data_IF_007948770442
#
_entry.id   IF_007948770442
#
_cell.length_a   1.000
_cell.length_b   1.000
_cell.length_c   1.000
_cell.angle_alpha   90.00
_cell.angle_beta   90.00
_cell.angle_gamma   90.00
#
_symmetry.space_group_name_H-M   'P 1'
#
loop_
_entity.id
_entity.type
_entity.pdbx_description
1 polymer ?
#
# COMPACT_ATOMS: atom_id res chain seq x y z
N UNK A 1 26.58 -10.30 -13.66
CA UNK A 1 25.79 -9.32 -13.50
C UNK A 1 23.91 -9.75 -13.08
N UNK A 2 23.77 -9.20 -12.28
CA UNK A 2 22.27 -9.72 -11.97
C UNK A 2 21.11 -8.89 -12.61
N UNK A 3 20.24 -9.29 -13.70
CA UNK A 3 18.84 -8.66 -14.14
C UNK A 3 17.60 -8.69 -13.17
N UNK A 4 17.49 -8.67 -12.31
CA UNK A 4 17.12 -8.90 -10.92
C UNK A 4 17.22 -8.04 -9.82
N UNK A 5 16.02 -7.13 -8.97
CA UNK A 5 16.17 -6.73 -7.79
C UNK A 5 15.49 -7.20 -7.12
N UNK A 6 15.41 -7.56 -5.61
CA UNK A 6 14.78 -7.97 -4.81
C UNK A 6 15.22 -6.96 -3.02
N UNK A 7 14.24 -6.23 -2.72
CA UNK A 7 14.65 -5.27 -1.57
C UNK A 7 14.28 -6.02 -0.43
N UNK A 8 14.89 -5.93 0.59
CA UNK A 8 15.33 -7.10 2.17
C UNK A 8 15.28 -5.57 2.89
N UNK A 9 14.00 -5.64 3.85
CA UNK A 9 14.41 -4.46 5.12
C UNK A 9 15.82 -5.22 6.01
N UNK A 10 16.67 -4.44 6.73
CA UNK A 10 17.72 -4.54 7.38
C UNK A 10 17.29 -5.38 8.52
N UNK A 11 16.32 -5.30 9.05
CA UNK A 11 15.62 -6.04 9.69
C UNK A 11 14.82 -7.30 9.91
N UNK A 12 14.56 -7.43 8.93
CA UNK A 12 13.98 -8.86 8.43
C UNK A 12 15.08 -9.45 8.33
N UNK A 13 14.71 -11.27 7.71
CA UNK A 13 15.37 -12.12 7.21
C UNK A 13 14.69 -13.13 5.95
N UNK A 14 15.41 -13.25 5.50
CA UNK A 14 14.86 -14.48 3.85
C UNK A 14 15.09 -15.77 4.67
N UNK A 15 14.32 -16.70 4.18
CA UNK A 15 14.24 -18.24 3.98
C UNK A 15 15.54 -18.41 3.27
N UNK A 16 16.33 -19.37 3.98
CA UNK A 16 17.49 -19.95 3.76
C UNK A 16 17.42 -20.87 1.68
N UNK A 17 16.23 -20.63 1.49
CA UNK A 17 16.09 -21.62 -0.01
C UNK A 17 15.33 -20.14 -0.90
N UNK A 18 15.07 -18.92 -0.67
CA UNK A 18 14.35 -18.07 -1.27
C UNK A 18 14.92 -17.42 -2.52
N UNK A 19 16.26 -17.47 -2.13
CA UNK A 19 17.32 -17.03 -3.61
C UNK A 19 16.90 -18.41 -4.92
N UNK A 20 17.06 -19.32 -4.55
CA UNK A 20 17.17 -20.20 -5.38
C UNK A 20 15.42 -20.62 -5.64
N UNK A 21 14.43 -20.33 -5.26
CA UNK A 21 13.33 -20.14 -5.44
C UNK A 21 13.00 -18.89 -6.38
N UNK A 22 13.43 -17.93 -6.39
CA UNK A 22 13.31 -16.49 -7.26
C UNK A 22 13.99 -16.39 -8.44
N UNK A 23 15.16 -17.60 -8.28
CA UNK A 23 15.65 -17.98 -9.28
C UNK A 23 15.23 -19.12 -10.69
N UNK A 24 14.80 -19.95 -9.85
CA UNK A 24 14.00 -21.45 -10.43
C UNK A 24 12.76 -20.15 -11.26
N UNK A 25 12.00 -19.45 -10.33
CA UNK A 25 10.81 -18.46 -10.96
C UNK A 25 10.84 -17.55 -12.19
N UNK A 26 12.10 -16.74 -11.79
CA UNK A 26 12.88 -16.28 -13.02
C UNK A 26 12.83 -17.05 -14.65
N UNK A 27 13.87 -17.89 -14.24
CA UNK A 27 13.81 -18.78 -15.49
C UNK A 27 12.67 -19.81 -15.93
N UNK A 28 11.37 -19.71 -15.00
CA UNK A 28 10.28 -20.21 -16.00
C UNK A 28 9.48 -19.09 -16.73
N UNK A 29 9.27 -17.94 -16.09
CA UNK A 29 8.41 -16.94 -16.53
C UNK A 29 8.98 -16.31 -17.49
N UNK A 30 10.14 -15.56 -16.97
CA UNK A 30 10.80 -14.39 -17.64
C UNK A 30 10.10 -13.09 -17.41
N UNK A 31 9.01 -12.78 -16.42
CA UNK A 31 8.63 -11.79 -16.11
C UNK A 31 9.21 -10.35 -15.73
N UNK A 32 8.14 -9.72 -15.78
CA UNK A 32 9.15 -8.21 -15.34
C UNK A 32 8.91 -7.94 -14.17
N UNK A 33 7.68 -8.26 -13.37
CA UNK A 33 8.14 -8.42 -11.79
C UNK A 33 7.33 -9.93 -11.44
N UNK A 34 7.99 -10.44 -10.33
CA UNK A 34 7.29 -11.36 -9.48
C UNK A 34 6.79 -11.32 -7.75
N UNK A 35 5.69 -11.83 -8.05
CA UNK A 35 5.10 -11.45 -6.74
C UNK A 35 5.19 -12.77 -5.68
N UNK A 36 5.69 -12.41 -4.91
CA UNK A 36 5.79 -13.56 -3.63
C UNK A 36 4.74 -13.80 -3.11
N UNK A 37 4.71 -14.67 -1.68
CA UNK A 37 4.23 -14.63 -0.22
C UNK A 37 4.84 -14.23 0.35
N UNK A 38 5.17 -14.25 1.51
CA UNK A 38 6.01 -13.98 3.14
C UNK A 38 4.99 -14.42 4.19
N UNK A 39 6.10 -14.62 5.27
CA UNK A 39 5.58 -14.96 6.51
C UNK A 39 6.08 -14.02 7.21
N UNK A 40 5.07 -14.14 8.42
CA UNK A 40 5.44 -12.77 9.76
C UNK A 40 5.48 -13.29 10.94
N UNK A 41 6.41 -13.63 12.30
CA UNK A 41 6.42 -13.66 13.19
C UNK A 41 6.19 -12.54 14.19
N UNK A 42 5.07 -12.55 14.44
CA UNK A 42 4.62 -11.63 16.13
C UNK A 42 5.62 -11.72 17.28
N UNK A 43 5.91 -10.51 17.84
CA UNK A 43 6.55 -10.50 19.09
C UNK A 43 6.24 -11.30 19.83
N UNK A 44 7.07 -12.19 20.91
CA UNK A 44 6.55 -13.44 21.48
C UNK A 44 6.16 -14.32 21.37
N UNK A 45 5.67 -14.34 19.34
CA UNK A 45 5.42 -15.82 19.05
C UNK A 45 6.40 -16.92 19.10
N UNK A 46 6.10 -18.25 18.98
CA UNK A 46 7.27 -19.21 17.98
C UNK A 46 6.23 -19.37 17.26
N UNK A 47 6.50 -19.40 16.09
CA UNK A 47 6.67 -19.37 14.47
C UNK A 47 6.30 -18.16 13.75
N UNK A 48 6.26 -18.92 12.34
CA UNK A 48 6.38 -18.18 11.19
C UNK A 48 4.57 -18.45 10.94
N UNK A 49 3.75 -17.52 10.41
CA UNK A 49 2.30 -17.36 9.85
C UNK A 49 2.57 -16.70 8.24
N UNK A 50 1.39 -17.03 7.21
CA UNK A 50 1.77 -16.65 5.88
C UNK A 50 0.66 -15.25 6.03
N UNK A 51 1.23 -14.82 5.32
CA UNK A 51 1.02 -13.31 5.06
C UNK A 51 -0.17 -13.25 4.37
N UNK A 52 -0.01 -13.95 3.40
CA UNK A 52 -1.58 -13.83 2.48
C UNK A 52 -1.91 -15.18 2.47
N UNK A 53 -3.09 -15.77 2.72
CA UNK A 53 -3.95 -16.58 2.65
C UNK A 53 -4.62 -16.98 1.60
N UNK A 54 -4.54 -16.91 0.18
CA UNK A 54 -5.15 -17.17 -0.71
C UNK A 54 -5.06 -17.97 -2.05
N UNK A 55 -6.08 -19.24 -1.67
CA UNK A 55 -5.98 -20.38 -2.73
C UNK A 55 -5.77 -20.25 -4.07
N UNK A 56 -6.71 -19.16 -4.63
CA UNK A 56 -6.80 -18.98 -6.32
C UNK A 56 -6.04 -17.50 -6.26
N UNK A 57 -4.56 -17.70 -6.67
CA UNK A 57 -4.02 -15.81 -7.42
C UNK A 57 -4.46 -15.73 -8.14
N UNK A 58 -5.13 -14.24 -9.18
CA UNK A 58 -5.69 -13.74 -9.36
C UNK A 58 -5.18 -12.75 -10.32
N UNK A 59 -4.46 -13.04 -11.27
CA UNK A 59 -3.67 -11.89 -12.08
C UNK A 59 -3.26 -12.62 -13.58
N UNK A 60 -4.51 -12.14 -14.66
CA UNK A 60 -4.24 -12.43 -16.28
C UNK A 60 -3.30 -11.21 -16.68
N UNK A 61 -3.16 -9.95 -15.98
CA UNK A 61 -2.73 -9.23 -16.03
C UNK A 61 -2.15 -8.41 -15.80
N UNK A 62 -0.89 -7.18 -15.77
CA UNK A 62 -1.20 -6.13 -14.86
C UNK A 62 -1.96 -5.45 -14.48
N UNK A 63 -3.15 -5.43 -15.32
CA UNK A 63 -4.16 -4.47 -14.86
C UNK A 63 -5.03 -5.17 -13.79
N UNK A 64 -5.41 -6.50 -14.09
CA UNK A 64 -5.81 -7.49 -12.83
C UNK A 64 -5.01 -7.29 -11.39
N UNK A 65 -3.90 -7.16 -11.91
CA UNK A 65 -3.04 -7.54 -10.28
C UNK A 65 -3.09 -6.18 -9.90
N UNK A 66 -3.21 -4.88 -10.46
CA UNK A 66 -3.35 -3.45 -10.21
C UNK A 66 -4.84 -3.35 -9.18
N UNK A 67 -5.41 -4.10 -9.65
CA UNK A 67 -7.19 -4.37 -9.26
C UNK A 67 -6.91 -4.97 -7.94
N UNK A 68 -6.26 -5.99 -7.62
CA UNK A 68 -6.28 -6.56 -6.56
C UNK A 68 -5.15 -6.05 -5.63
N UNK A 69 -4.54 -5.19 -6.23
CA UNK A 69 -3.79 -4.16 -5.04
C UNK A 69 -4.69 -3.37 -4.72
N UNK A 70 -5.47 -2.19 -5.87
CA UNK A 70 -6.14 -1.75 -5.35
C UNK A 70 -7.44 -2.13 -3.86
N UNK A 71 -7.83 -3.06 -4.39
CA UNK A 71 -8.73 -3.69 -3.28
C UNK A 71 -8.06 -4.06 -2.20
N UNK A 72 -6.78 -4.32 -1.89
CA UNK A 72 -6.76 -4.82 -0.52
C UNK A 72 -6.34 -6.46 -0.68
N UNK A 73 -6.07 -7.04 -1.81
CA UNK A 73 -6.75 -8.37 -2.05
C UNK A 73 -4.69 -8.86 -2.18
N UNK A 74 -4.12 -7.76 -2.99
CA UNK A 74 -2.33 -7.81 -2.60
C UNK A 74 -1.73 -7.06 -2.12
N UNK A 75 -0.95 -7.30 -0.95
CA UNK A 75 -0.28 -6.25 -0.44
C UNK A 75 0.83 -5.44 -0.82
N UNK A 76 0.46 -4.23 -0.87
CA UNK A 76 1.52 -3.20 -1.42
C UNK A 76 2.73 -3.17 -0.22
N UNK A 77 3.59 -4.11 -0.26
CA UNK A 77 5.05 -4.30 0.34
C UNK A 77 5.94 -4.29 -0.71
N UNK A 78 7.60 -4.36 -0.61
CA UNK A 78 7.68 -4.22 -1.56
C UNK A 78 8.89 -5.61 -1.60
N UNK A 79 9.11 -5.76 -0.56
CA UNK A 79 9.55 -6.72 -0.23
C UNK A 79 9.20 -8.28 -0.68
N UNK A 80 7.93 -8.00 -0.54
CA UNK A 80 6.80 -9.04 -1.56
C UNK A 80 7.43 -9.27 -3.21
N UNK A 81 8.42 -8.60 -3.85
CA UNK A 81 8.11 -8.25 -4.55
C UNK A 81 9.83 -8.43 -5.79
N UNK A 82 9.76 -8.87 -6.40
CA UNK A 82 11.07 -9.37 -7.43
C UNK A 82 11.17 -8.65 -8.72
N UNK A 83 11.66 -7.35 -9.10
CA UNK A 83 12.04 -6.50 -10.61
C UNK A 83 12.79 -7.00 -11.12
N UNK A 84 12.77 -6.63 -12.54
CA UNK A 84 13.72 -6.90 -13.60
C UNK A 84 14.38 -5.75 -13.14
N UNK A 85 15.41 -5.30 -13.29
CA UNK A 85 16.22 -4.14 -12.88
C UNK A 85 16.26 -2.69 -13.82
N UNK A 86 15.91 -3.12 -14.88
CA UNK A 86 15.27 -1.69 -15.90
C UNK A 86 14.35 -0.68 -15.31
N UNK A 87 13.51 -1.54 -15.00
CA UNK A 87 12.51 -1.02 -14.29
C UNK A 87 13.08 0.90 -13.45
N UNK A 88 13.60 0.34 -12.58
CA UNK A 88 14.69 1.36 -11.52
C UNK A 88 16.10 2.19 -12.41
N UNK A 89 15.74 2.46 -14.26
CA UNK A 89 16.08 3.47 -14.58
C UNK A 89 15.47 4.95 -14.84
N UNK A 90 14.08 4.13 -14.70
CA UNK A 90 13.02 5.24 -15.08
C UNK A 90 12.35 5.36 -13.32
N UNK A 91 12.04 4.70 -12.97
CA UNK A 91 11.52 4.87 -11.31
C UNK A 91 12.13 5.11 -10.32
N UNK A 92 11.70 5.88 -9.65
CA UNK A 92 12.65 5.96 -8.42
C UNK A 92 11.51 6.27 -7.01
N UNK A 93 12.12 5.88 -5.83
CA UNK A 93 11.25 6.13 -4.74
C UNK A 93 10.81 7.30 -4.51
N UNK A 94 9.83 8.02 -3.48
CA UNK A 94 10.25 9.38 -3.38
C UNK A 94 10.71 9.37 -2.07
N UNK A 95 11.66 10.41 -2.47
CA UNK A 95 12.58 10.82 -1.70
C UNK A 95 12.21 11.82 0.08
N UNK A 96 12.36 10.90 1.18
CA UNK A 96 12.32 11.12 2.27
C UNK A 96 10.34 11.16 2.81
N UNK A 97 9.96 10.10 1.83
CA UNK A 97 8.64 10.16 1.86
C UNK A 97 8.14 8.65 2.67
N UNK A 98 7.15 8.86 3.45
CA UNK A 98 6.74 7.69 4.01
C UNK A 98 5.44 6.92 3.58
N UNK A 99 5.20 5.64 3.39
CA UNK A 99 4.43 4.95 2.66
C UNK A 99 4.64 5.28 1.33
N UNK A 100 6.06 5.23 1.35
CA UNK A 100 6.71 5.11 -0.43
C UNK A 100 6.85 3.39 -1.52
N UNK A 101 6.22 2.56 -0.60
CA UNK A 101 6.00 1.53 -1.39
C UNK A 101 4.51 1.82 -2.10
N UNK A 102 3.86 2.21 -1.40
CA UNK A 102 2.04 2.59 -1.28
C UNK A 102 2.22 3.54 -2.58
N UNK A 103 3.39 4.39 -2.60
CA UNK A 103 3.66 5.75 -3.06
C UNK A 103 4.60 5.15 -4.64
N UNK A 104 4.93 3.84 -4.85
CA UNK A 104 5.52 3.54 -6.08
C UNK A 104 5.32 2.23 -6.70
N UNK A 105 5.06 1.15 -6.11
CA UNK A 105 4.14 0.36 -6.59
C UNK A 105 3.16 0.06 -8.06
N UNK A 106 2.12 1.24 -7.67
CA UNK A 106 1.43 1.74 -8.92
C UNK A 106 1.82 2.24 -9.94
N UNK A 107 3.04 2.80 -9.61
CA UNK A 107 4.07 3.35 -11.03
C UNK A 107 4.43 1.72 -11.80
N UNK A 108 4.93 1.46 -11.31
CA UNK A 108 5.60 0.12 -11.13
C UNK A 108 4.89 -0.52 -12.21
N UNK A 109 3.95 -1.03 -11.27
CA UNK A 109 2.46 -2.33 -11.86
C UNK A 109 1.92 -1.61 -12.99
N UNK A 110 1.99 -0.37 -13.23
CA UNK A 110 1.55 0.84 -14.72
C UNK A 110 2.08 0.37 -16.02
N UNK A 111 3.68 0.49 -15.82
CA UNK A 111 4.33 0.45 -17.00
C UNK A 111 5.12 -0.74 -17.02
N UNK A 112 4.61 -1.86 -16.32
CA UNK A 112 5.15 -3.26 -16.95
C UNK A 112 4.35 -4.06 -17.23
N UNK A 113 3.85 -4.89 -18.32
CA UNK A 113 3.37 -6.00 -19.24
C UNK A 113 3.00 -7.22 -18.37
N UNK A 114 4.29 -7.98 -17.69
CA UNK A 114 4.19 -9.37 -17.18
C UNK A 114 4.71 -9.33 -15.55
N UNK A 115 3.55 -9.57 -14.89
CA UNK A 115 3.33 -10.13 -13.28
C UNK A 115 3.11 -11.40 -13.61
N UNK A 116 4.02 -11.96 -12.71
CA UNK A 116 3.88 -13.29 -12.27
C UNK A 116 3.56 -13.26 -10.70
N UNK A 117 3.24 -14.65 -10.29
CA UNK A 117 2.22 -15.01 -9.09
C UNK A 117 3.21 -16.28 -8.16
N UNK A 118 3.65 -16.31 -7.06
CA UNK A 118 3.20 -17.53 -6.60
C UNK A 118 3.16 -17.25 -5.09
N UNK A 119 2.13 -17.79 -4.65
CA UNK A 119 1.35 -17.53 -3.04
C UNK A 119 1.93 -18.77 -2.55
N UNK A 120 2.38 -19.89 -3.38
CA UNK A 120 2.76 -21.08 -2.02
C UNK A 120 4.06 -21.02 -1.74
N UNK A 121 4.93 -20.68 -2.22
CA UNK A 121 6.37 -20.16 -1.78
C UNK A 121 6.20 -18.97 -0.81
N UNK A 122 6.50 -19.17 0.61
CA UNK A 122 7.08 -17.88 1.13
C UNK A 122 8.71 -17.81 0.78
N UNK A 123 8.87 -16.28 0.56
CA UNK A 123 10.74 -15.95 0.38
C UNK A 123 11.17 -14.52 1.35
N UNK A 124 9.89 -14.09 2.33
CA UNK A 124 10.53 -13.23 3.33
C UNK A 124 10.19 -13.73 4.58
N UNK A 125 10.78 -13.39 5.74
CA UNK A 125 10.43 -13.49 7.09
C UNK A 125 10.47 -12.26 7.35
N UNK A 126 9.36 -11.71 7.51
CA UNK A 126 8.95 -10.37 8.19
C UNK A 126 8.50 -10.27 9.75
N UNK A 127 9.86 -10.06 10.34
CA UNK A 127 9.36 -9.91 12.20
C UNK A 127 8.71 -8.25 12.61
N UNK A 128 7.38 -9.06 13.20
CA UNK A 128 6.97 -7.70 13.93
C UNK A 128 6.96 -7.07 15.11
N UNK A 129 8.05 -6.16 15.05
CA UNK A 129 8.40 -5.44 16.50
C UNK A 129 7.45 -4.72 17.56
N UNK A 130 7.80 -4.57 18.46
CA UNK A 130 7.49 -3.66 19.27
C UNK A 130 7.81 -2.09 18.96
N UNK A 131 7.01 -0.90 18.71
CA UNK A 131 7.95 0.00 18.54
C UNK A 131 8.65 0.56 16.52
N UNK A 132 7.98 -0.24 15.93
CA UNK A 132 8.24 -0.01 14.46
C UNK A 132 7.69 0.99 14.00
N UNK A 133 8.72 1.98 13.04
CA UNK A 133 8.54 2.90 12.59
C UNK A 133 7.28 3.30 11.70
N UNK A 134 6.60 2.27 11.32
CA UNK A 134 4.94 2.78 10.70
C UNK A 134 4.30 2.73 12.17
N UNK A 135 4.60 2.59 13.37
CA UNK A 135 4.16 2.65 14.47
C UNK A 135 4.43 4.02 15.23
N UNK A 136 4.61 5.01 14.35
CA UNK A 136 4.86 6.51 14.68
C UNK A 136 4.68 7.36 14.42
N UNK A 137 3.82 8.78 14.81
CA UNK A 137 3.58 9.96 14.28
C UNK A 137 4.91 10.68 13.79
N UNK A 138 4.51 10.60 12.29
CA UNK A 138 6.08 11.41 12.26
C UNK A 138 5.54 12.62 11.40
N UNK A 139 6.15 13.66 11.05
CA UNK A 139 6.25 14.81 10.47
C UNK A 139 6.32 14.90 8.61
N UNK A 140 6.38 13.63 8.01
CA UNK A 140 6.12 13.47 6.83
C UNK A 140 4.71 12.79 6.50
N UNK A 141 4.04 12.59 7.53
CA UNK A 141 2.83 12.05 7.73
C UNK A 141 1.69 13.28 6.74
N UNK A 142 2.08 14.45 7.29
CA UNK A 142 1.35 15.69 5.99
C UNK A 142 1.69 15.60 4.64
N UNK A 143 2.49 14.76 3.77
CA UNK A 143 2.97 15.10 2.52
C UNK A 143 2.36 14.00 2.19
N UNK A 144 2.17 12.67 2.79
CA UNK A 144 1.20 11.31 2.13
C UNK A 144 -0.18 12.06 1.23
N UNK A 145 -1.25 12.73 1.45
CA UNK A 145 -2.20 13.53 0.71
C UNK A 145 -1.97 14.03 -0.47
N UNK A 146 -0.58 15.05 -0.17
CA UNK A 146 -0.02 15.64 -1.53
C UNK A 146 0.68 14.40 -2.59
N UNK A 147 1.29 13.65 -2.18
CA UNK A 147 2.15 12.51 -2.94
C UNK A 147 0.90 11.79 -3.45
N UNK A 148 -0.12 11.13 -3.13
CA UNK A 148 -1.23 10.30 -3.79
C UNK A 148 -2.12 11.67 -4.49
N UNK A 149 -1.69 12.85 -4.38
CA UNK A 149 -2.32 13.95 -5.74
C UNK A 149 -1.33 13.86 -6.51
N UNK A 150 -0.43 13.96 -6.80
CA UNK A 150 1.15 13.64 -7.72
C UNK A 150 0.86 12.17 -8.17
N UNK A 151 0.18 11.22 -7.81
CA UNK A 151 0.22 10.25 -8.42
C UNK A 151 -0.81 10.22 -9.11
N UNK A 152 -1.74 10.55 -8.27
CA UNK A 152 -3.03 10.76 -9.30
C UNK A 152 -3.41 11.33 -10.75
N UNK A 153 -2.40 12.74 -10.45
CA UNK A 153 -2.44 13.31 -12.41
C UNK A 153 -1.62 12.48 -12.69
N UNK A 154 -0.18 11.92 -12.39
CA UNK A 154 0.50 11.27 -13.12
C UNK A 154 0.07 10.08 -13.96
N UNK A 155 -0.95 9.24 -13.42
CA UNK A 155 -1.21 7.71 -13.11
C UNK A 155 -2.60 7.80 -14.03
N UNK A 156 -3.48 8.47 -13.81
CA UNK A 156 -5.29 9.38 -14.20
C UNK A 156 -5.30 10.23 -14.47
N UNK A 157 -4.71 11.05 -15.54
CA UNK A 157 -4.90 12.90 -15.69
C UNK A 157 -6.16 12.95 -16.80
N UNK A 158 -6.60 12.17 -17.21
CA UNK A 158 -7.91 12.35 -17.64
C UNK A 158 -9.49 11.85 -16.83
N UNK A 159 -8.72 11.12 -15.85
CA UNK A 159 -9.93 10.52 -14.72
C UNK A 159 -10.80 9.52 -15.31
N UNK A 160 -10.41 8.94 -16.76
CA UNK A 160 -11.60 7.72 -17.58
C UNK A 160 -10.80 6.62 -17.70
N UNK A 161 -9.76 6.32 -17.02
CA UNK A 161 -9.11 4.64 -16.84
C UNK A 161 -9.96 4.35 -16.00
N UNK A 162 -10.33 2.73 -15.89
CA UNK A 162 -11.00 1.93 -15.51
C UNK A 162 -10.82 1.39 -14.17
N UNK A 163 -9.08 1.73 -14.00
CA UNK A 163 -8.75 1.61 -12.51
C UNK A 163 -8.68 2.54 -11.33
N UNK A 164 -9.37 3.85 -12.31
CA UNK A 164 -9.55 5.07 -11.52
C UNK A 164 -10.13 5.18 -10.16
N UNK A 165 -11.40 4.61 -9.91
CA UNK A 165 -12.02 4.58 -8.98
C UNK A 165 -11.54 3.64 -8.24
N UNK A 166 -11.14 2.76 -8.23
CA UNK A 166 -10.52 1.53 -7.80
C UNK A 166 -8.98 2.27 -6.85
N UNK A 167 -8.16 2.92 -7.65
CA UNK A 167 -7.11 4.00 -7.18
C UNK A 167 -7.81 4.47 -6.12
N UNK A 168 -8.91 5.40 -6.18
CA UNK A 168 -9.54 6.39 -4.98
C UNK A 168 -9.97 5.45 -4.16
N UNK A 169 -10.37 4.51 -4.03
CA UNK A 169 -10.55 3.36 -3.31
C UNK A 169 -9.08 3.31 -2.27
N UNK A 170 -8.09 2.68 -2.63
CA UNK A 170 -7.09 2.44 -2.51
C UNK A 170 -6.35 4.05 -1.81
N UNK A 171 -6.25 4.61 -2.07
CA UNK A 171 -5.66 5.73 -1.58
C UNK A 171 -7.12 6.13 -0.48
N UNK A 172 -7.96 6.19 -0.21
CA UNK A 172 -8.62 6.61 0.59
C UNK A 172 -8.78 5.69 1.95
N UNK A 173 -8.74 4.22 1.73
CA UNK A 173 -8.02 3.43 2.49
C UNK A 173 -6.96 3.16 3.22
N UNK A 174 -5.54 4.26 2.72
CA UNK A 174 -4.74 3.89 3.39
C UNK A 174 -4.87 5.51 4.10
N UNK A 175 -5.58 6.60 3.93
CA UNK A 175 -5.99 7.71 4.35
C UNK A 175 -6.40 7.03 5.92
N UNK A 176 -7.90 6.20 5.63
CA UNK A 176 -8.58 5.90 6.94
C UNK A 176 -7.36 5.49 7.87
N UNK A 177 -6.32 4.21 7.66
CA UNK A 177 -5.65 3.44 8.59
C UNK A 177 -4.63 4.92 8.92
N UNK A 178 -4.01 5.83 8.09
CA UNK A 178 -2.87 6.72 8.67
C UNK A 178 -3.96 7.68 9.65
N UNK A 179 -5.06 7.71 9.67
CA UNK A 179 -5.95 8.71 10.28
C UNK A 179 -6.25 8.19 11.43
N UNK A 180 -6.47 7.14 11.68
CA UNK A 180 -6.61 6.04 12.85
C UNK A 180 -5.34 6.46 14.03
N UNK A 181 -4.17 6.17 13.00
CA UNK A 181 -3.45 5.99 13.85
C UNK A 181 -2.63 7.75 14.12
N UNK A 182 -2.63 8.06 13.79
CA UNK A 182 -2.70 9.82 13.89
C UNK A 182 -3.50 10.40 14.63
N UNK A 183 -4.95 10.14 14.82
CA UNK A 183 -5.16 10.22 16.39
C UNK A 183 -5.14 9.01 17.48
N UNK A 184 -4.56 8.02 17.56
CA UNK A 184 -4.25 7.22 18.36
C UNK A 184 -2.60 7.87 19.04
N UNK A 185 -1.65 8.40 18.23
CA UNK A 185 -0.15 8.43 18.24
C UNK A 185 0.25 9.90 18.64
N UNK A 186 -0.60 11.02 18.05
CA UNK A 186 -0.23 12.19 17.88
C UNK A 186 -0.36 12.81 19.66
N UNK A 187 0.84 13.76 19.83
CA UNK A 187 0.87 13.96 21.34
C UNK A 187 -0.25 14.81 22.24
N UNK A 188 -1.36 15.16 20.66
CA UNK A 188 -2.17 15.78 21.33
C UNK A 188 -3.52 15.76 20.38
N UNK A 189 -4.61 15.71 20.98
CA UNK A 189 -5.77 16.11 19.89
C UNK A 189 -5.73 17.30 18.70
N UNK A 190 -4.76 17.95 19.13
CA UNK A 190 -5.13 19.72 18.59
C UNK A 190 -3.71 18.97 17.22
N UNK A 191 -3.25 18.11 17.42
CA UNK A 191 -1.53 18.02 16.38
C UNK A 191 -2.61 17.32 15.63
N UNK A 192 -3.04 15.57 16.08
CA UNK A 192 -3.74 15.18 14.93
C UNK A 192 -5.02 15.76 13.93
N UNK A 193 -5.35 16.94 14.72
CA UNK A 193 -6.66 17.73 14.29
C UNK A 193 -6.36 18.45 13.00
N UNK A 194 -5.00 19.23 13.62
CA UNK A 194 -5.00 20.07 12.37
C UNK A 194 -3.72 19.31 11.28
N UNK A 195 -3.58 18.26 11.65
CA UNK A 195 -3.00 17.37 10.36
C UNK A 195 -4.15 17.00 9.12
N UNK A 196 -5.62 16.58 9.44
CA UNK A 196 -6.37 16.47 9.04
C UNK A 196 -7.15 17.38 8.98
N UNK A 197 -7.47 18.70 9.31
CA UNK A 197 -7.70 20.07 8.57
C UNK A 197 -6.59 20.25 7.56
N UNK A 198 -5.49 19.94 7.32
CA UNK A 198 -4.39 20.35 6.16
C UNK A 198 -5.26 18.92 4.96
N UNK A 199 -5.08 17.71 5.11
CA UNK A 199 -5.47 16.84 4.48
C UNK A 199 -6.91 17.33 4.00
N UNK A 200 -7.70 17.30 4.85
CA UNK A 200 -9.26 17.86 4.10
C UNK A 200 -9.15 19.00 2.90
N UNK A 201 -8.21 19.34 2.79
CA UNK A 201 -8.31 20.86 1.77
C UNK A 201 -7.34 20.19 0.67
N UNK A 202 -6.48 19.11 0.93
CA UNK A 202 -5.73 19.07 -0.17
C UNK A 202 -6.68 17.72 -0.96
N UNK A 203 -8.01 16.87 -0.23
CA UNK A 203 -8.43 15.99 -0.99
C UNK A 203 -9.37 16.63 -1.57
N UNK A 204 -9.58 15.84 -2.71
CA UNK A 204 -10.41 16.05 -3.75
C UNK A 204 -11.96 16.08 -3.29
N UNK A 205 -13.19 16.77 -3.72
CA UNK A 205 -14.45 16.89 -2.99
C UNK A 205 -14.93 15.39 -4.22
N UNK A 206 -14.41 15.22 -5.33
CA UNK A 206 -15.42 14.26 -6.33
C UNK A 206 -14.96 12.75 -5.48
N UNK A 207 -13.80 12.38 -5.00
CA UNK A 207 -13.33 11.00 -4.20
C UNK A 207 -14.68 10.74 -3.54
N UNK A 208 -15.54 11.44 -2.94
CA UNK A 208 -16.98 11.27 -2.08
C UNK A 208 -18.01 10.76 -3.14
N UNK A 209 -18.10 11.32 -4.01
CA UNK A 209 -19.38 11.03 -5.36
C UNK A 209 -18.65 9.48 -5.92
N UNK A 210 -17.55 8.95 -6.60
CA UNK A 210 -16.63 8.20 -6.82
C UNK A 210 -16.85 6.81 -6.03
N UNK A 211 -16.39 7.18 -5.01
CA UNK A 211 -16.49 6.20 -3.93
C UNK A 211 -18.48 5.53 -3.78
N UNK A 212 -18.87 6.86 -3.38
CA UNK A 212 -20.29 6.08 -3.04
C UNK A 212 -21.28 5.49 -4.45
N UNK A 213 -20.30 5.69 -5.69
CA UNK A 213 -21.32 5.23 -6.99
C UNK A 213 -20.55 4.28 -7.37
N UNK A 214 -19.42 3.75 -6.73
CA UNK A 214 -18.56 2.28 -6.92
C UNK A 214 -19.02 1.78 -5.75
N UNK A 215 -19.83 1.57 -4.81
CA UNK A 215 -20.10 0.88 -3.82
C UNK A 215 -19.40 1.05 -2.32
N UNK A 216 -18.22 1.81 -2.37
CA UNK A 216 -17.49 1.84 -0.89
C UNK A 216 -18.05 2.94 -0.33
N UNK A 217 -19.42 2.60 0.08
CA UNK A 217 -20.15 3.95 0.92
C UNK A 217 -19.09 4.34 2.53
N UNK A 218 -18.68 3.03 2.86
CA UNK A 218 -17.86 3.42 4.11
C UNK A 218 -17.07 4.38 3.95
N UNK A 219 -16.14 4.23 3.17
CA UNK A 219 -14.65 5.27 2.84
C UNK A 219 -15.49 6.55 2.07
N UNK A 220 -16.37 6.27 1.95
CA UNK A 220 -17.37 7.82 1.44
C UNK A 220 -17.93 8.72 2.72
N UNK A 221 -18.29 7.57 3.67
CA UNK A 221 -19.01 8.48 4.28
C UNK A 221 -17.59 9.07 5.61
N UNK A 222 -16.56 8.49 5.56
CA UNK A 222 -15.02 8.54 5.73
C UNK A 222 -14.80 9.93 5.55
N UNK A 223 -14.72 10.13 3.78
CA UNK A 223 -14.54 11.61 3.52
C UNK A 223 -15.64 12.55 3.90
N UNK A 224 -16.60 12.59 4.06
CA UNK A 224 -17.84 13.52 4.17
C UNK A 224 -17.54 13.72 5.69
N UNK A 225 -16.59 12.87 6.83
CA UNK A 225 -16.62 13.33 8.13
C UNK A 225 -15.39 13.90 7.91
N UNK A 226 -14.15 13.89 7.43
CA UNK A 226 -13.01 14.50 7.04
C UNK A 226 -13.26 15.93 7.04
N UNK A 227 -14.13 16.18 5.66
CA UNK A 227 -14.36 17.08 5.07
C UNK A 227 -15.15 18.21 6.10
N UNK A 228 -16.42 17.67 6.57
CA UNK A 228 -17.17 18.34 7.68
C UNK A 228 -16.51 19.11 9.00
N UNK A 229 -15.94 18.09 9.29
CA UNK A 229 -15.43 18.34 10.93
C UNK A 229 -14.50 17.03 11.65
N UNK A 230 -12.95 16.97 11.24
CA UNK A 230 -11.82 16.38 11.82
C UNK A 230 -12.51 15.85 13.44
N UNK A 231 -12.93 16.47 14.24
CA UNK A 231 -13.15 16.23 15.72
C UNK A 231 -14.42 15.17 15.65
N UNK A 232 -15.08 15.45 14.54
CA UNK A 232 -16.38 14.16 14.72
C UNK A 232 -15.76 12.96 14.13
N UNK A 233 -14.99 12.93 13.18
CA UNK A 233 -14.24 11.41 12.96
C UNK A 233 -13.26 10.55 14.28
N UNK A 234 -12.93 11.96 14.74
CA UNK A 234 -12.25 11.24 16.53
C UNK A 234 -12.94 10.27 16.98
N UNK A 235 -14.10 10.80 17.41
CA UNK A 235 -15.80 10.64 18.02
C UNK A 235 -16.29 8.80 17.46
N UNK A 236 -15.59 9.07 16.00
CA UNK A 236 -16.52 8.07 15.09
C UNK A 236 -15.80 6.86 15.09
N UNK A 237 -14.16 7.50 15.18
CA UNK A 237 -13.40 5.89 15.82
C UNK A 237 -13.47 5.45 17.51
N UNK A 238 -13.53 6.56 18.31
CA UNK A 238 -13.79 5.91 19.41
C UNK A 238 -14.69 5.03 19.68
N UNK A 239 -16.09 5.36 19.29
CA UNK A 239 -17.35 4.72 18.95
C UNK A 239 -16.66 3.42 18.26
N UNK A 240 -16.20 3.25 17.58
CA UNK A 240 -15.83 1.73 16.41
C UNK A 240 -16.74 1.80 14.89
N UNK A 241 -17.38 2.94 14.58
CA UNK A 241 -18.29 3.21 13.79
C UNK A 241 -17.69 3.08 12.49
N UNK A 242 -16.47 3.22 12.44
CA UNK A 242 -15.72 3.23 11.12
C UNK A 242 -14.48 2.40 11.31
N UNK A 243 -15.05 1.03 11.64
CA UNK A 243 -14.32 -0.15 11.97
C UNK A 243 -14.70 -1.16 10.98
#
# INVERSE_FOLDING_TARGET
VSDYIFFVDSDDALPLDAIEKIKSKIAIDSSDVLYFNASYSEFGSKGFKSMLNIQNPIASSSSDFLTALYTGTYLAYIWMYVFKKEIFNTIKFPNGAVYEDALTLPYILKSVEKVSIDLSTSIYHYYVREGSISRSFHPQLKEVIPNFNVMEQKLYSNFKDSLYPLFVYFRTTYLMRISREAFVRSKSQYEAVALHRYWKKCIPARNISILWRYGHKRSAIFLILLKTDPLLLSLFYKLKLLK
#
